data_IF_521065101328
#
_entry.id   IF_521065101328
#
_cell.length_a   1.000
_cell.length_b   1.000
_cell.length_c   1.000
_cell.angle_alpha   90.00
_cell.angle_beta   90.00
_cell.angle_gamma   90.00
#
_symmetry.space_group_name_H-M   'P 1'
#
loop_
_entity.id
_entity.type
_entity.pdbx_description
1 polymer ?
#
# COMPACT_ATOMS: atom_id res chain seq x y z
N UNK A 1 -31.03 7.55 -10.07
CA UNK A 1 -29.78 7.83 -9.08
C UNK A 1 -29.15 6.66 -8.71
N UNK A 2 -28.69 5.48 -8.78
CA UNK A 2 -28.14 4.26 -8.83
C UNK A 2 -26.65 4.57 -8.16
N UNK A 3 -26.54 4.90 -7.14
CA UNK A 3 -24.86 5.06 -6.32
C UNK A 3 -24.65 3.84 -6.60
N UNK A 4 -23.95 3.23 -7.60
CA UNK A 4 -23.38 1.69 -7.00
C UNK A 4 -22.48 2.31 -5.84
N UNK A 5 -22.85 0.96 -4.85
CA UNK A 5 -21.77 0.90 -3.65
C UNK A 5 -20.58 0.65 -3.79
N UNK A 6 -19.52 1.96 -4.06
CA UNK A 6 -18.17 1.70 -3.65
C UNK A 6 -17.99 0.65 -3.05
N UNK A 7 -17.67 -0.55 -3.51
CA UNK A 7 -17.45 -1.65 -2.71
C UNK A 7 -16.62 -1.21 -1.76
N UNK A 8 -16.56 -1.82 -0.46
CA UNK A 8 -16.34 -0.94 0.35
C UNK A 8 -15.18 -2.47 0.62
N UNK A 9 -13.69 -1.77 0.68
CA UNK A 9 -12.73 -2.58 0.53
C UNK A 9 -12.59 -3.18 1.61
N UNK A 10 -12.49 -4.36 1.58
CA UNK A 10 -12.39 -5.30 2.75
C UNK A 10 -13.18 -5.75 3.84
N UNK A 11 -13.02 -6.41 4.81
CA UNK A 11 -14.12 -6.64 5.85
C UNK A 11 -13.51 -5.43 7.02
N UNK A 12 -14.89 -5.09 7.69
CA UNK A 12 -14.80 -4.14 8.77
C UNK A 12 -13.83 -5.21 10.20
N UNK A 13 -12.76 -4.89 10.92
CA UNK A 13 -12.51 -5.19 12.18
C UNK A 13 -12.96 -4.15 13.12
N UNK A 14 -13.47 -5.01 13.88
CA UNK A 14 -13.85 -4.27 15.25
C UNK A 14 -12.28 -3.79 16.12
N UNK A 15 -13.04 -2.75 17.20
CA UNK A 15 -11.76 -2.22 18.34
C UNK A 15 -11.39 -4.11 18.91
N UNK A 16 -10.48 -3.72 19.15
CA UNK A 16 -9.81 -5.17 19.59
C UNK A 16 -10.06 -5.39 21.25
N UNK A 17 -10.30 -6.11 21.76
CA UNK A 17 -10.96 -6.48 23.09
C UNK A 17 -9.41 -6.50 23.92
N UNK A 18 -8.68 -5.62 24.22
CA UNK A 18 -7.05 -6.01 24.44
C UNK A 18 -7.47 -4.79 25.53
N UNK A 19 -6.35 -4.85 26.77
CA UNK A 19 -5.85 -3.82 27.84
C UNK A 19 -6.01 -2.71 26.60
N UNK A 20 -6.85 -1.59 27.32
CA UNK A 20 -6.52 -0.04 27.06
C UNK A 20 -4.69 0.42 27.21
N UNK A 21 -4.16 0.52 28.20
CA UNK A 21 -2.91 1.03 28.05
C UNK A 21 -2.05 0.20 26.84
N UNK A 22 -2.13 -1.35 26.72
CA UNK A 22 -1.42 -1.58 25.67
C UNK A 22 -1.39 -1.37 24.14
N UNK A 23 -3.01 -0.80 24.22
CA UNK A 23 -3.43 -0.32 22.90
C UNK A 23 -2.99 1.29 22.49
N UNK A 24 -2.81 1.82 23.90
CA UNK A 24 -2.22 3.26 24.01
C UNK A 24 -0.88 3.28 23.52
N UNK A 25 -0.03 2.51 24.25
CA UNK A 25 1.38 2.16 23.77
C UNK A 25 1.78 2.20 22.31
N UNK A 26 0.38 1.28 21.70
CA UNK A 26 1.29 0.84 20.41
C UNK A 26 0.71 2.29 19.53
N UNK A 27 -0.03 2.27 19.87
CA UNK A 27 -0.42 4.18 19.23
C UNK A 27 0.47 5.08 19.28
N UNK A 28 0.77 5.47 20.30
CA UNK A 28 1.88 6.12 20.55
C UNK A 28 3.07 5.75 19.66
N UNK A 29 3.60 4.33 19.84
CA UNK A 29 4.94 3.67 19.12
C UNK A 29 4.37 4.30 17.38
N UNK A 30 3.18 3.38 17.32
CA UNK A 30 3.03 3.70 15.72
C UNK A 30 3.44 5.09 14.71
N UNK A 31 2.82 5.80 15.59
CA UNK A 31 2.45 7.46 15.09
C UNK A 31 3.75 7.83 15.31
N UNK A 32 4.57 7.80 16.56
CA UNK A 32 6.56 8.33 16.15
C UNK A 32 7.13 7.70 15.06
N UNK A 33 6.44 6.26 14.84
CA UNK A 33 7.59 5.59 13.48
C UNK A 33 7.17 5.64 12.22
N UNK A 34 5.47 6.30 12.13
CA UNK A 34 4.60 6.78 11.03
C UNK A 34 5.48 8.33 10.43
N UNK A 35 5.50 9.34 11.69
CA UNK A 35 6.08 10.14 11.23
C UNK A 35 7.86 10.41 11.16
N UNK A 36 8.76 9.35 11.67
CA UNK A 36 9.86 9.35 10.79
C UNK A 36 9.72 8.56 9.55
N UNK A 37 9.34 7.94 8.93
CA UNK A 37 8.93 7.09 7.93
C UNK A 37 8.45 8.35 6.80
N UNK A 38 7.97 8.82 7.08
CA UNK A 38 7.27 10.33 5.98
C UNK A 38 8.29 10.48 5.87
N UNK A 39 9.42 11.12 6.43
CA UNK A 39 10.53 11.91 6.05
C UNK A 39 11.72 11.00 5.55
N UNK A 40 11.53 9.71 5.45
CA UNK A 40 12.23 8.42 4.60
C UNK A 40 11.83 8.75 3.36
N UNK A 41 10.38 8.88 3.31
CA UNK A 41 9.50 8.78 2.21
C UNK A 41 10.04 9.67 1.02
N UNK A 42 9.95 10.67 1.92
CA UNK A 42 10.36 11.99 1.09
C UNK A 42 11.32 12.04 0.77
N UNK A 43 12.79 11.27 1.44
CA UNK A 43 14.48 11.12 1.03
C UNK A 43 13.94 10.42 -0.25
N UNK A 44 13.10 9.01 -0.46
CA UNK A 44 13.43 8.37 -1.18
C UNK A 44 12.97 8.61 -2.83
N UNK A 45 11.75 9.44 -2.22
CA UNK A 45 11.51 9.96 -4.30
C UNK A 45 12.85 10.51 -4.95
N UNK A 46 13.12 11.78 -3.84
CA UNK A 46 14.80 12.24 -4.54
C UNK A 46 15.68 11.06 -4.99
N UNK A 47 15.94 9.67 -4.47
CA UNK A 47 16.99 9.00 -4.32
C UNK A 47 16.34 7.40 -4.33
N UNK A 48 15.35 6.88 -5.10
CA UNK A 48 14.96 5.47 -5.11
C UNK A 48 15.53 4.52 -5.28
N UNK A 49 16.63 4.83 -5.95
CA UNK A 49 17.72 3.61 -5.79
C UNK A 49 18.78 3.46 -4.08
N UNK A 50 18.55 4.29 -3.21
CA UNK A 50 18.98 4.42 -2.28
C UNK A 50 18.40 2.69 -1.02
N UNK A 51 19.04 1.88 -1.34
CA UNK A 51 19.11 0.96 -0.62
C UNK A 51 19.21 0.81 1.16
N UNK A 52 20.04 1.96 1.58
CA UNK A 52 19.41 2.04 3.09
C UNK A 52 18.47 2.86 3.42
N UNK A 53 17.79 3.53 2.67
CA UNK A 53 16.24 4.20 3.07
C UNK A 53 15.17 2.76 2.76
N UNK A 54 15.44 2.12 1.78
CA UNK A 54 14.56 1.43 2.12
C UNK A 54 14.71 0.07 3.08
N UNK A 55 15.68 -0.19 3.09
CA UNK A 55 16.11 -0.95 4.71
C UNK A 55 16.06 -0.27 5.91
N UNK A 56 15.95 0.96 5.89
CA UNK A 56 15.13 1.82 7.07
C UNK A 56 13.73 1.81 7.09
N UNK A 57 12.87 1.98 6.09
CA UNK A 57 11.84 1.80 5.88
C UNK A 57 11.31 0.12 6.56
N UNK A 58 11.65 -0.55 5.99
CA UNK A 58 11.58 -2.09 5.78
C UNK A 58 11.70 -2.13 7.42
N UNK A 59 12.85 -1.61 8.38
CA UNK A 59 12.36 -2.24 9.63
C UNK A 59 11.17 -1.49 10.56
N UNK A 60 11.17 0.29 9.78
CA UNK A 60 10.34 0.66 10.49
C UNK A 60 8.99 -0.05 10.60
N UNK A 61 8.42 -0.57 9.20
CA UNK A 61 7.62 -1.85 9.02
C UNK A 61 7.56 -2.54 9.91
N UNK A 62 8.52 -3.50 9.98
CA UNK A 62 8.35 -4.44 10.83
C UNK A 62 8.28 -4.45 12.29
N UNK A 63 8.86 -3.24 12.87
CA UNK A 63 8.17 -2.72 14.30
C UNK A 63 6.56 -2.40 14.20
N UNK A 64 6.17 -2.14 13.43
CA UNK A 64 4.50 -1.88 13.27
C UNK A 64 3.62 -2.64 13.01
N UNK A 65 4.46 -3.64 12.12
CA UNK A 65 3.65 -5.40 12.01
C UNK A 65 3.62 -6.15 13.63
N UNK A 66 4.48 -6.21 13.69
CA UNK A 66 4.82 -6.63 15.50
C UNK A 66 3.84 -6.00 16.52
N UNK A 67 4.02 -5.09 16.92
CA UNK A 67 3.22 -4.24 17.22
C UNK A 67 1.77 -4.84 17.07
N UNK A 68 1.13 -4.18 15.78
CA UNK A 68 -0.03 -4.44 15.36
C UNK A 68 -0.69 -6.07 15.75
N UNK A 69 0.48 -7.21 15.54
CA UNK A 69 0.03 -8.55 15.52
C UNK A 69 -0.10 -9.28 16.98
N UNK A 70 0.92 -8.06 17.89
CA UNK A 70 0.60 -8.47 19.46
C UNK A 70 -0.76 -7.55 20.13
N UNK A 71 -1.29 -6.51 19.09
CA UNK A 71 -2.31 -5.63 19.82
C UNK A 71 -3.80 -6.05 19.12
N UNK A 72 -3.45 -7.54 18.40
CA UNK A 72 -4.70 -8.23 17.29
C UNK A 72 -5.25 -6.84 15.72
N UNK A 73 -4.52 -5.95 15.75
CA UNK A 73 -5.16 -5.15 15.07
C UNK A 73 -4.49 -5.47 13.46
N UNK A 74 -5.36 -6.50 13.09
CA UNK A 74 -5.07 -7.06 11.43
C UNK A 74 -4.85 -6.32 10.40
N UNK A 75 -5.64 -5.41 10.58
CA UNK A 75 -5.75 -4.09 8.90
C UNK A 75 -4.43 -3.93 9.01
N UNK A 76 -4.04 -3.19 9.71
CA UNK A 76 -2.27 -2.29 10.15
C UNK A 76 -1.12 -3.55 9.84
N UNK A 77 -1.53 -5.22 10.66
CA UNK A 77 -0.92 -5.84 10.66
C UNK A 77 -0.30 -6.71 8.92
N UNK A 78 -1.36 -6.93 8.51
CA UNK A 78 -1.41 -7.54 6.86
C UNK A 78 -1.14 -6.17 6.00
N UNK A 79 -1.32 -4.76 5.85
CA UNK A 79 -0.77 -3.47 5.55
C UNK A 79 0.45 -3.93 5.77
N UNK A 80 1.11 -3.72 7.33
CA UNK A 80 2.28 -3.36 6.96
C UNK A 80 3.42 -4.62 6.49
N UNK A 81 2.56 -6.08 6.63
CA UNK A 81 3.34 -7.04 6.36
C UNK A 81 3.80 -7.00 4.17
N UNK A 82 3.02 -6.47 4.11
CA UNK A 82 2.64 -7.14 2.63
C UNK A 82 3.88 -5.45 1.94
N UNK A 83 4.10 -4.61 2.46
CA UNK A 83 4.72 -3.24 2.44
C UNK A 83 6.41 -3.62 2.99
N UNK A 84 6.19 -4.37 4.03
CA UNK A 84 7.63 -4.84 4.17
C UNK A 84 8.61 -6.35 3.01
N UNK A 85 7.51 -6.90 2.94
CA UNK A 85 7.93 -7.73 1.75
C UNK A 85 8.20 -7.14 0.72
N UNK A 86 7.37 -6.45 0.16
CA UNK A 86 7.51 -5.26 -1.03
C UNK A 86 9.57 -4.98 -0.90
N UNK A 87 9.85 -4.23 0.15
CA UNK A 87 10.86 -3.36 0.07
C UNK A 87 11.83 -4.67 0.37
N UNK A 88 11.83 -5.85 1.27
CA UNK A 88 12.60 -6.85 1.48
C UNK A 88 13.03 -7.59 0.04
N UNK A 89 12.03 -8.05 -0.63
CA UNK A 89 12.05 -8.87 -2.00
C UNK A 89 12.78 -7.58 -3.28
N UNK A 90 12.40 -6.56 -3.36
CA UNK A 90 12.79 -5.48 -3.91
C UNK A 90 14.49 -5.41 -4.13
N UNK A 91 15.13 -5.14 -2.40
CA UNK A 91 16.77 -5.21 -2.01
C UNK A 91 17.08 -6.31 -2.29
N UNK A 92 16.74 -7.58 -1.75
CA UNK A 92 17.06 -9.18 -1.74
C UNK A 92 17.13 -9.38 -3.64
N UNK A 93 16.17 -9.16 -4.38
CA UNK A 93 16.50 -9.10 -5.72
C UNK A 93 17.11 -8.35 -6.43
N UNK A 94 17.57 -7.31 -5.80
CA UNK A 94 18.66 -6.20 -6.83
C UNK A 94 17.00 -5.52 -7.95
N UNK A 95 16.09 -5.41 -7.43
CA UNK A 95 14.82 -4.70 -8.03
C UNK A 95 15.08 -3.10 -8.53
N UNK A 96 14.82 -2.74 -9.43
CA UNK A 96 14.76 -1.37 -9.51
C UNK A 96 13.59 -1.02 -8.44
N UNK A 97 13.54 0.07 -7.70
CA UNK A 97 12.45 0.90 -6.98
C UNK A 97 11.87 1.51 -7.88
N UNK A 98 10.63 1.19 -8.58
CA UNK A 98 10.47 2.16 -9.56
C UNK A 98 9.05 3.23 -9.47
N UNK A 99 8.74 3.97 -10.08
CA UNK A 99 7.41 4.78 -9.61
C UNK A 99 5.74 4.24 -9.04
N UNK A 100 5.74 2.80 -9.79
CA UNK A 100 4.64 2.32 -9.09
C UNK A 100 4.92 1.58 -7.94
N UNK A 101 6.14 1.18 -7.31
CA UNK A 101 6.46 0.45 -6.18
C UNK A 101 6.49 1.95 -4.87
N UNK A 102 7.26 2.97 -5.39
CA UNK A 102 7.03 4.22 -4.84
C UNK A 102 5.44 4.58 -4.63
N UNK A 103 5.22 4.56 -5.12
CA UNK A 103 3.73 4.98 -5.33
C UNK A 103 2.76 4.30 -4.53
N UNK A 104 3.07 3.03 -4.52
CA UNK A 104 2.22 1.87 -3.52
C UNK A 104 2.76 2.05 -2.03
N UNK A 105 3.73 2.55 -1.82
CA UNK A 105 4.61 2.70 -0.78
C UNK A 105 3.79 3.98 0.10
N UNK A 106 4.17 4.89 -0.88
CA UNK A 106 2.87 6.02 -0.48
C UNK A 106 1.66 5.61 0.30
N UNK A 107 0.98 5.32 -0.68
CA UNK A 107 -0.59 4.77 -0.12
C UNK A 107 -0.47 3.94 0.69
N UNK A 108 0.77 3.28 0.99
CA UNK A 108 0.64 2.55 1.77
C UNK A 108 0.82 2.94 3.31
N UNK A 109 1.43 3.95 3.54
CA UNK A 109 1.95 4.74 4.10
C UNK A 109 0.68 5.96 5.09
N UNK A 110 0.11 6.38 3.90
CA UNK A 110 -1.19 7.29 3.70
C UNK A 110 -2.39 6.32 4.63
N UNK A 111 -2.43 5.31 4.64
CA UNK A 111 -3.45 4.40 4.76
C UNK A 111 -3.04 3.66 6.23
N UNK A 112 -1.81 3.18 6.49
CA UNK A 112 -1.05 3.20 8.01
C UNK A 112 -1.84 4.67 9.20
N UNK A 113 -1.71 5.14 8.90
CA UNK A 113 -1.45 6.99 9.41
C UNK A 113 -3.22 6.81 9.82
N UNK A 114 -4.29 5.97 8.89
CA UNK A 114 -5.67 6.56 8.55
C UNK A 114 -6.09 5.56 9.74
N UNK A 115 -5.53 4.35 9.54
CA UNK A 115 -5.85 3.29 10.39
C UNK A 115 -5.06 3.10 11.52
N UNK A 116 -4.00 3.78 11.69
CA UNK A 116 -3.60 4.48 13.33
C UNK A 116 -4.40 4.99 14.28
N UNK A 117 -4.96 6.44 13.59
CA UNK A 117 -5.87 7.60 14.04
C UNK A 117 -7.11 6.59 14.29
N UNK A 118 -7.55 6.05 13.43
CA UNK A 118 -9.18 5.35 13.40
C UNK A 118 -8.97 4.68 14.63
N UNK A 119 -7.57 3.91 15.18
CA UNK A 119 -7.48 2.92 16.39
C UNK A 119 -7.36 3.39 17.60
N UNK A 120 -6.30 4.98 17.63
CA UNK A 120 -6.75 5.84 18.65
C UNK A 120 -7.90 6.23 18.82
N UNK A 121 -8.70 6.50 18.35
CA UNK A 121 -10.19 6.99 18.48
C UNK A 121 -10.98 5.72 18.61
N UNK A 122 -10.64 4.91 18.93
CA UNK A 122 -11.47 3.67 19.35
C UNK A 122 -12.30 3.07 17.94
N UNK A 123 -12.30 3.55 16.79
CA UNK A 123 -12.92 3.26 15.38
C UNK A 123 -12.99 1.81 15.28
N UNK A 124 -13.76 1.11 14.08
CA UNK A 124 -13.74 -0.07 13.93
C UNK A 124 -12.26 0.46 12.32
N UNK A 125 -11.77 -0.55 11.91
CA UNK A 125 -10.67 -0.22 11.10
C UNK A 125 -11.27 -0.93 9.56
N UNK A 126 -11.12 -0.82 8.55
CA UNK A 126 -11.53 -1.51 7.41
C UNK A 126 -10.39 -2.31 6.78
N UNK A 127 -10.18 -3.59 6.27
CA UNK A 127 -8.85 -4.25 5.91
C UNK A 127 -9.14 -3.53 4.27
N UNK A 128 -7.30 -2.79 3.82
CA UNK A 128 -7.12 -2.21 3.19
C UNK A 128 -7.01 -3.60 1.84
N UNK A 129 -7.99 -4.16 1.42
CA UNK A 129 -7.83 -5.33 0.55
C UNK A 129 -7.19 -4.84 -0.73
N UNK A 130 -7.67 -4.08 -1.36
CA UNK A 130 -7.29 -3.54 -2.64
C UNK A 130 -5.74 -3.46 -3.04
N UNK A 131 -5.72 -2.76 -2.05
CA UNK A 131 -4.15 -1.79 -1.62
C UNK A 131 -3.28 -2.95 -1.30
N UNK A 132 -3.44 -4.19 -0.50
CA UNK A 132 -2.93 -5.12 0.22
C UNK A 132 -2.21 -5.99 -1.47
N UNK A 133 -3.47 -5.95 -1.93
CA UNK A 133 -2.94 -7.36 -3.39
C UNK A 133 -2.64 -6.29 -4.34
N UNK A 134 -2.43 -5.30 -4.44
CA UNK A 134 -1.64 -4.28 -5.36
C UNK A 134 -0.32 -4.62 -5.31
N UNK A 135 -0.03 -4.31 -3.58
CA UNK A 135 1.46 -4.17 -2.74
C UNK A 135 1.89 -5.29 -3.31
N UNK A 136 1.42 -7.15 -3.15
CA UNK A 136 1.82 -8.24 -2.91
C UNK A 136 1.78 -8.46 -4.76
N UNK A 137 1.01 -8.09 -5.71
CA UNK A 137 1.31 -8.02 -6.91
C UNK A 137 2.49 -7.46 -7.46
N UNK A 138 2.85 -6.25 -7.08
CA UNK A 138 4.51 -5.56 -7.37
C UNK A 138 5.40 -6.75 -6.64
N UNK A 139 5.43 -7.04 -5.41
CA UNK A 139 6.44 -7.80 -4.54
C UNK A 139 6.57 -9.36 -5.67
N UNK A 140 5.34 -9.74 -6.09
CA UNK A 140 5.64 -10.60 -6.86
C UNK A 140 6.63 -10.16 -8.63
N UNK A 141 6.22 -9.18 -8.57
CA UNK A 141 7.04 -8.64 -10.15
C UNK A 141 5.76 -8.65 -11.32
N UNK A 142 4.64 -8.93 -11.02
CA UNK A 142 3.70 -8.60 -11.60
C UNK A 142 3.33 -7.03 -12.13
N UNK A 143 3.23 -6.65 -13.43
CA UNK A 143 3.63 -5.76 -14.20
C UNK A 143 1.59 -4.99 -13.19
N UNK A 144 1.86 -3.85 -12.76
CA UNK A 144 0.68 -2.89 -12.43
C UNK A 144 -0.67 -3.11 -13.94
N UNK A 145 -1.65 -3.80 -13.42
CA UNK A 145 -2.64 -3.49 -14.18
C UNK A 145 -3.37 -2.69 -13.95
N UNK A 146 -3.38 -1.50 -14.82
CA UNK A 146 -3.66 -0.04 -15.05
C UNK A 146 -4.97 -0.82 -15.11
N UNK A 147 -5.98 0.07 -14.07
CA UNK A 147 -7.22 -0.04 -14.31
C UNK A 147 -8.01 0.58 -14.89
N UNK A 148 -7.37 1.16 -16.47
CA UNK A 148 -7.89 1.87 -17.43
C UNK A 148 -9.36 1.96 -17.29
N UNK A 149 -10.33 2.42 -16.87
CA UNK A 149 -11.63 2.67 -17.25
C UNK A 149 -11.63 2.07 -18.71
N UNK A 150 -12.13 0.69 -18.97
CA UNK A 150 -12.72 -0.06 -19.83
C UNK A 150 -13.69 1.44 -20.76
N UNK A 151 -12.95 1.92 -22.08
CA UNK A 151 -13.77 2.57 -22.86
C UNK A 151 -13.01 3.01 -24.16
N UNK A 152 -12.19 3.05 -24.70
CA UNK A 152 -11.70 3.19 -25.85
C UNK A 152 -11.20 2.20 -26.52
N UNK A 153 -12.09 1.32 -27.06
CA UNK A 153 -11.73 0.84 -28.23
C UNK A 153 -11.88 1.53 -29.71
N UNK A 154 -10.27 2.16 -29.86
CA UNK A 154 -9.79 2.90 -31.19
C UNK A 154 -10.53 2.00 -32.47
N UNK A 155 -11.00 1.77 -33.02
CA UNK A 155 -11.51 1.30 -34.05
C UNK A 155 -9.89 1.30 -35.34
N UNK A 156 -9.70 0.36 -35.50
CA UNK A 156 -8.23 0.49 -36.22
C UNK A 156 -9.08 1.31 -37.81
N UNK A 157 -9.43 2.57 -38.25
CA UNK A 157 -9.56 2.19 -39.61
C UNK A 157 -8.68 1.49 -40.45
N UNK A 158 -9.74 0.99 -41.05
CA UNK A 158 -9.50 0.07 -42.37
C UNK A 158 -9.05 1.34 -43.69
N UNK A 159 -7.14 1.09 -43.46
CA UNK A 159 -7.19 1.94 -44.84
C UNK A 159 -7.12 0.92 -46.14
N UNK A 160 -8.67 1.69 -46.95
CA UNK A 160 -8.77 0.67 -48.13
C UNK A 160 -7.68 1.55 -48.97
N UNK A 161 -6.99 0.59 -49.47
CA UNK A 161 -6.10 1.24 -50.96
C UNK A 161 -6.52 1.22 -52.05
N UNK A 162 -7.24 2.16 -52.91
CA UNK A 162 -8.04 1.48 -53.89
C UNK A 162 -7.02 1.18 -55.44
N UNK A 163 -7.18 0.06 -55.81
CA UNK A 163 -6.28 -0.68 -56.60
C UNK A 163 -6.66 0.73 -57.64
N UNK A 164 -5.60 0.93 -58.21
CA UNK A 164 -5.30 1.45 -59.92
C UNK A 164 -5.50 0.36 -61.07
N UNK A 165 -6.71 0.30 -61.56
CA UNK A 165 -6.41 -0.30 -63.17
C UNK A 165 -6.05 0.61 -64.04
N UNK A 166 -4.66 0.24 -64.71
CA UNK A 166 -4.82 0.83 -66.19
C UNK A 166 -5.79 -0.19 -67.09
#
# INVERSE_FOLDING_TARGET
FVHEPVTADGEMHPVPDIDEDLLDIFVLEAQEILDRSDALVLRLRGAPGDTGLLDELRRDLHTIKGGANMSALAPIGHLGHAMESLLEDTVERGRAFDGAMLHAVEQGFDTLHTLVQATAARQPTRMPSALIARIEALSRGEPEVDAQPAGFVGSPAAAETPAVET
#
